data_IF_275227202533
#
_entry.id   IF_275227202533
#
_cell.length_a   1.000
_cell.length_b   1.000
_cell.length_c   1.000
_cell.angle_alpha   90.00
_cell.angle_beta   90.00
_cell.angle_gamma   90.00
#
_symmetry.space_group_name_H-M   'P 1'
#
loop_
_entity.id
_entity.type
_entity.pdbx_description
1 polymer ?
#
# COMPACT_ATOMS: atom_id res chain seq x y z
N UNK A 1 10.85 6.34 16.12
CA UNK A 1 11.58 5.75 16.92
C UNK A 1 11.03 4.97 18.10
N UNK A 2 10.02 5.73 18.76
CA UNK A 2 9.96 5.59 20.28
C UNK A 2 9.31 3.27 20.10
N UNK A 3 8.23 3.15 18.79
CA UNK A 3 7.92 2.20 18.32
C UNK A 3 9.05 1.06 18.21
N UNK A 4 9.94 1.41 17.10
CA UNK A 4 11.04 0.63 16.47
C UNK A 4 11.85 0.19 17.59
N UNK A 5 12.22 1.04 19.15
CA UNK A 5 13.22 0.74 19.91
C UNK A 5 12.46 -0.15 21.15
N UNK A 6 11.18 0.01 20.79
CA UNK A 6 10.29 -1.31 21.33
C UNK A 6 10.44 -2.43 20.91
N UNK A 7 9.89 -2.48 19.57
CA UNK A 7 10.08 -4.01 18.90
C UNK A 7 11.29 -4.47 19.00
N UNK A 8 12.49 -3.66 18.68
CA UNK A 8 14.01 -4.15 18.88
C UNK A 8 13.97 -4.80 20.51
N UNK A 9 13.92 -4.16 21.49
CA UNK A 9 13.79 -5.21 22.56
C UNK A 9 12.80 -5.94 22.67
N UNK A 10 12.02 -6.45 22.00
CA UNK A 10 10.91 -7.25 21.83
C UNK A 10 11.32 -8.89 21.07
N UNK A 11 12.46 -8.54 20.04
CA UNK A 11 12.84 -9.45 18.67
C UNK A 11 14.29 -9.75 19.84
N UNK A 12 14.42 -9.16 20.25
CA UNK A 12 15.93 -9.56 21.52
C UNK A 12 15.51 -10.22 22.68
N UNK A 13 14.38 -10.24 22.83
CA UNK A 13 14.15 -10.74 24.20
C UNK A 13 13.62 -12.02 23.64
N UNK A 14 12.58 -12.42 22.34
CA UNK A 14 12.34 -13.77 21.61
C UNK A 14 13.65 -14.14 21.48
N UNK A 15 14.72 -13.91 21.01
CA UNK A 15 16.23 -14.13 20.63
C UNK A 15 15.80 -14.37 19.42
N UNK A 16 15.63 -13.38 18.65
CA UNK A 16 16.22 -12.87 17.38
C UNK A 16 17.54 -12.63 16.94
N UNK A 17 18.59 -12.92 16.06
CA UNK A 17 19.66 -12.72 15.90
C UNK A 17 20.20 -11.30 14.83
N UNK A 18 21.29 -11.10 14.92
CA UNK A 18 21.68 -9.92 13.82
C UNK A 18 20.95 -8.58 13.40
N UNK A 19 20.58 -7.81 15.00
CA UNK A 19 19.25 -7.19 15.18
C UNK A 19 19.66 -6.05 14.85
N UNK A 20 19.38 -4.95 13.86
CA UNK A 20 19.88 -3.69 13.71
C UNK A 20 18.63 -2.58 13.37
N UNK A 21 18.72 -1.20 14.44
CA UNK A 21 17.99 -0.45 13.90
C UNK A 21 18.97 0.93 13.71
N UNK A 22 18.57 1.39 12.35
CA UNK A 22 19.48 2.54 11.95
C UNK A 22 19.07 3.42 12.41
N UNK A 23 20.01 5.11 11.17
CA UNK A 23 19.17 6.11 12.01
C UNK A 23 18.34 6.85 11.21
N UNK A 24 17.70 5.86 10.48
CA UNK A 24 16.23 6.58 9.67
C UNK A 24 15.03 5.61 10.48
N UNK A 25 15.53 4.84 11.08
CA UNK A 25 14.21 3.96 11.47
C UNK A 25 13.69 2.72 11.07
N UNK A 26 14.46 1.80 10.49
CA UNK A 26 14.86 0.60 9.85
C UNK A 26 15.15 -0.61 10.52
N UNK A 27 14.20 -1.28 11.33
CA UNK A 27 15.04 -2.38 12.15
C UNK A 27 14.68 -3.71 11.25
N UNK A 28 16.50 -4.43 11.49
CA UNK A 28 16.26 -5.73 10.79
C UNK A 28 16.41 -6.51 12.05
N UNK A 29 15.97 -8.08 11.86
CA UNK A 29 16.44 -9.20 12.84
C UNK A 29 16.69 -10.23 11.77
N UNK A 30 17.06 -11.29 12.21
CA UNK A 30 17.06 -12.83 12.08
C UNK A 30 16.67 -13.62 12.53
N UNK A 31 15.60 -14.69 12.24
CA UNK A 31 15.47 -15.77 12.66
C UNK A 31 16.48 -16.85 11.80
N UNK A 32 17.54 -17.45 13.05
CA UNK A 32 18.90 -18.24 12.33
C UNK A 32 18.09 -19.87 11.49
N UNK A 33 18.36 -19.85 10.75
CA UNK A 33 18.16 -21.58 10.26
C UNK A 33 18.03 -22.49 11.16
N UNK A 34 17.51 -23.74 11.53
CA UNK A 34 17.17 -24.90 11.66
C UNK A 34 17.61 -26.00 10.91
N UNK A 35 17.98 -25.78 9.74
CA UNK A 35 18.31 -27.15 8.78
C UNK A 35 20.19 -26.76 8.33
N UNK A 36 20.51 -28.02 7.91
CA UNK A 36 22.14 -27.89 7.68
C UNK A 36 22.00 -27.25 6.34
N UNK A 37 21.16 -27.86 5.36
CA UNK A 37 21.36 -27.59 3.92
C UNK A 37 21.21 -25.96 3.75
N UNK A 38 21.88 -25.88 2.19
CA UNK A 38 21.23 -24.45 2.03
C UNK A 38 20.54 -24.31 1.60
N UNK A 39 19.62 -23.24 1.99
CA UNK A 39 17.92 -22.97 1.35
C UNK A 39 18.14 -21.33 1.70
N UNK A 40 17.16 -21.10 0.53
CA UNK A 40 17.44 -19.61 0.02
C UNK A 40 16.39 -18.71 1.39
N UNK A 41 17.40 -17.86 1.25
CA UNK A 41 16.86 -16.47 2.76
C UNK A 41 15.75 -15.54 1.95
N UNK A 42 14.77 -15.85 2.76
CA UNK A 42 13.38 -15.29 2.80
C UNK A 42 13.09 -14.08 3.89
N UNK A 43 12.66 -12.90 3.31
CA UNK A 43 11.90 -11.93 4.21
C UNK A 43 10.58 -11.87 4.81
N UNK A 44 10.42 -11.37 5.54
CA UNK A 44 8.95 -10.65 5.82
C UNK A 44 8.63 -9.66 6.62
N UNK A 45 8.27 -8.36 5.69
CA UNK A 45 8.13 -7.28 6.03
C UNK A 45 7.17 -6.34 6.51
N UNK A 46 6.64 -5.66 7.39
CA UNK A 46 5.67 -4.84 7.87
C UNK A 46 6.12 -3.17 8.48
N UNK A 47 4.96 -2.55 8.11
CA UNK A 47 5.35 -0.44 8.24
C UNK A 47 4.87 -0.68 9.74
N UNK A 48 5.83 0.69 10.15
CA UNK A 48 5.50 0.87 11.58
C UNK A 48 4.63 2.58 11.91
N UNK A 49 4.52 2.78 10.96
CA UNK A 49 3.61 4.01 10.90
C UNK A 49 2.13 3.60 10.79
N UNK A 50 1.11 4.43 10.82
CA UNK A 50 -0.25 4.50 10.38
C UNK A 50 -0.99 5.76 9.47
N UNK A 51 -1.81 5.55 8.87
CA UNK A 51 -1.94 6.79 7.67
C UNK A 51 -2.50 7.97 8.35
N UNK A 52 -2.12 9.07 7.71
CA UNK A 52 -2.10 10.42 8.48
C UNK A 52 -3.57 10.98 8.34
N UNK A 53 -4.65 10.20 6.94
CA UNK A 53 -5.95 10.53 7.08
C UNK A 53 -6.62 10.66 8.59
N UNK A 54 -6.51 9.68 9.81
CA UNK A 54 -6.69 10.06 10.92
C UNK A 54 -6.31 9.75 11.95
N UNK A 55 -6.63 10.31 12.90
CA UNK A 55 -5.53 10.09 14.11
C UNK A 55 -5.33 8.76 14.60
N UNK A 56 -4.27 8.07 14.46
CA UNK A 56 -3.35 6.73 15.55
C UNK A 56 -3.22 6.86 16.88
N UNK A 57 -2.99 8.32 17.25
CA UNK A 57 -3.37 8.85 19.13
C UNK A 57 -3.50 8.20 20.00
N UNK A 58 -3.54 7.58 20.67
CA UNK A 58 -4.33 6.97 22.01
C UNK A 58 -5.75 6.00 22.05
N UNK A 59 -5.23 5.01 20.83
CA UNK A 59 -6.20 3.91 20.10
C UNK A 59 -6.97 3.58 21.43
N UNK A 60 -8.49 2.92 21.32
CA UNK A 60 -8.83 2.15 22.03
C UNK A 60 -9.68 1.33 22.07
N UNK A 61 -9.06 0.49 21.39
CA UNK A 61 -9.12 -1.08 20.97
C UNK A 61 -9.91 -1.89 21.69
N UNK A 62 -11.14 -2.51 21.06
CA UNK A 62 -11.91 -3.63 22.06
C UNK A 62 -12.25 -4.54 20.86
N UNK A 63 -12.74 -5.44 21.86
CA UNK A 63 -13.18 -6.78 21.36
C UNK A 63 -14.42 -6.95 21.08
N UNK A 64 -14.73 -7.32 19.75
CA UNK A 64 -16.53 -7.62 19.69
C UNK A 64 -16.36 -9.24 19.74
N UNK A 65 -16.49 -10.67 20.59
CA UNK A 65 -17.11 -11.66 20.79
C UNK A 65 -17.73 -11.99 19.90
N UNK A 66 -17.48 -12.98 18.74
CA UNK A 66 -18.27 -14.11 17.97
C UNK A 66 -19.98 -13.11 17.79
N UNK A 67 -19.35 -11.95 16.62
CA UNK A 67 -19.39 -11.32 16.09
C UNK A 67 -20.75 -11.98 15.33
N UNK A 68 -22.47 -11.13 15.63
CA UNK A 68 -23.70 -11.93 15.30
C UNK A 68 -24.27 -11.21 13.89
N UNK A 69 -23.58 -10.72 13.01
CA UNK A 69 -23.68 -9.91 11.63
C UNK A 69 -24.49 -8.61 11.95
N UNK A 70 -25.05 -8.15 13.45
CA UNK A 70 -25.63 -6.39 13.44
C UNK A 70 -24.53 -5.38 13.56
N UNK A 71 -25.16 -4.46 13.92
CA UNK A 71 -24.53 -3.08 13.44
C UNK A 71 -23.59 -3.32 15.22
N UNK A 72 -22.56 -3.05 14.90
CA UNK A 72 -21.53 -2.42 15.97
C UNK A 72 -21.81 -1.37 16.55
N UNK A 73 -21.70 -0.74 17.74
CA UNK A 73 -21.61 1.04 18.25
C UNK A 73 -20.21 1.06 18.54
N UNK A 74 -19.48 1.82 17.42
CA UNK A 74 -18.19 1.91 18.11
C UNK A 74 -18.04 3.25 19.02
N UNK A 75 -18.72 3.94 19.36
CA UNK A 75 -19.15 5.30 20.25
C UNK A 75 -19.85 4.92 21.12
N UNK A 76 -19.33 5.44 22.56
CA UNK A 76 -20.37 5.19 23.64
C UNK A 76 -21.80 5.74 23.65
N UNK A 77 -21.73 6.87 22.50
CA UNK A 77 -23.44 7.70 22.36
C UNK A 77 -24.26 7.24 21.79
N UNK A 78 -23.21 5.52 20.89
CA UNK A 78 -23.92 5.23 19.78
C UNK A 78 -24.24 6.25 18.73
N UNK A 79 -23.50 7.26 18.47
CA UNK A 79 -24.17 7.98 16.78
C UNK A 79 -22.82 7.61 15.78
N UNK A 80 -21.75 7.05 16.42
CA UNK A 80 -20.77 5.80 15.07
C UNK A 80 -21.32 4.42 15.38
N UNK A 81 -21.49 4.24 13.95
CA UNK A 81 -22.02 2.43 13.56
C UNK A 81 -21.09 2.13 12.87
N UNK A 82 -20.51 0.48 13.27
CA UNK A 82 -19.91 0.09 11.65
C UNK A 82 -20.82 -0.99 11.55
N UNK A 83 -22.05 -0.66 10.49
CA UNK A 83 -23.07 -1.44 10.12
C UNK A 83 -22.87 -1.92 8.62
N UNK A 84 -23.10 -3.20 8.64
CA UNK A 84 -23.08 -4.10 7.42
C UNK A 84 -23.91 -3.59 6.07
N UNK A 85 -24.86 -2.39 6.41
CA UNK A 85 -25.36 -1.67 5.24
C UNK A 85 -24.49 -0.82 4.64
N UNK A 86 -23.84 -0.81 5.74
CA UNK A 86 -22.58 0.48 5.21
C UNK A 86 -21.33 -0.26 4.37
N UNK A 87 -20.80 -1.43 5.28
CA UNK A 87 -20.17 -2.17 4.97
C UNK A 87 -20.37 -3.97 4.65
N UNK A 88 -20.71 -4.13 3.95
CA UNK A 88 -21.48 -5.52 3.76
C UNK A 88 -20.50 -6.76 3.69
N UNK A 89 -19.22 -6.43 3.65
CA UNK A 89 -18.01 -7.43 4.01
C UNK A 89 -17.90 -7.34 5.34
N UNK A 90 -18.15 -6.81 6.13
CA UNK A 90 -18.59 -7.36 8.06
C UNK A 90 -19.51 -8.72 8.09
N UNK A 91 -20.35 -9.00 6.76
CA UNK A 91 -21.09 -10.17 7.26
C UNK A 91 -20.40 -11.35 6.93
N UNK A 92 -19.17 -11.33 6.31
CA UNK A 92 -18.38 -12.37 6.24
C UNK A 92 -18.01 -12.98 7.62
N UNK A 93 -18.00 -12.02 8.77
CA UNK A 93 -17.01 -12.59 9.53
C UNK A 93 -18.21 -12.91 10.97
N UNK A 94 -19.39 -13.41 10.75
CA UNK A 94 -19.92 -13.80 11.63
C UNK A 94 -19.40 -15.01 12.04
N UNK A 95 -19.48 -14.87 13.38
CA UNK A 95 -19.18 -16.01 14.44
C UNK A 95 -17.49 -15.83 14.98
N UNK A 96 -16.72 -14.71 14.25
CA UNK A 96 -15.17 -14.47 14.62
C UNK A 96 -15.67 -13.26 15.52
N UNK A 97 -14.40 -13.36 16.23
CA UNK A 97 -13.78 -11.93 16.66
C UNK A 97 -13.45 -10.92 16.43
N UNK A 98 -13.86 -10.04 16.63
CA UNK A 98 -13.33 -8.51 16.11
C UNK A 98 -13.10 -7.44 16.94
N UNK A 99 -11.83 -7.51 16.39
CA UNK A 99 -11.06 -6.05 17.46
C UNK A 99 -11.76 -4.48 16.41
N UNK A 100 -12.29 -3.66 17.40
CA UNK A 100 -12.79 -2.19 16.73
C UNK A 100 -12.38 -1.15 17.34
N UNK A 101 -12.28 0.04 16.95
CA UNK A 101 -12.08 1.40 17.59
C UNK A 101 -13.04 1.85 18.05
N UNK A 102 -12.78 2.56 19.00
CA UNK A 102 -14.14 4.06 19.85
C UNK A 102 -14.85 4.52 18.65
N UNK A 103 -14.57 4.66 17.67
CA UNK A 103 -14.83 5.47 16.69
C UNK A 103 -14.09 6.81 16.37
N UNK A 104 -13.40 6.91 17.21
CA UNK A 104 -12.45 8.60 17.81
C UNK A 104 -11.31 8.61 16.93
N UNK A 105 -10.77 7.18 16.33
CA UNK A 105 -9.21 6.66 15.78
C UNK A 105 -9.41 6.16 14.61
N UNK A 106 -8.22 5.79 14.04
CA UNK A 106 -7.70 4.47 13.17
C UNK A 106 -7.82 3.42 14.35
N UNK A 107 -7.53 2.25 13.63
CA UNK A 107 -7.49 1.22 14.51
C UNK A 107 -6.02 0.94 14.51
N UNK A 108 -5.25 1.21 13.00
CA UNK A 108 -3.77 0.28 13.19
C UNK A 108 -3.76 -1.03 12.58
N UNK A 109 -4.64 -1.33 12.42
CA UNK A 109 -4.39 -2.61 11.66
C UNK A 109 -3.30 -2.53 10.30
N UNK A 110 -3.94 -2.19 9.39
CA UNK A 110 -2.47 -1.73 8.67
C UNK A 110 -1.83 -0.27 9.24
N UNK A 111 -0.32 -0.87 9.69
CA UNK A 111 0.05 -2.27 9.43
C UNK A 111 0.90 -3.13 10.44
N UNK A 112 0.00 -2.79 12.15
CA UNK A 112 0.21 -3.42 13.14
C UNK A 112 0.06 -5.05 13.40
N UNK A 113 -1.07 -5.27 12.29
CA UNK A 113 -1.28 -6.41 12.48
C UNK A 113 -0.37 -7.19 11.39
N UNK A 114 0.06 -6.91 10.76
CA UNK A 114 1.27 -7.56 9.85
C UNK A 114 2.74 -7.48 10.89
N UNK A 115 2.86 -6.85 11.69
CA UNK A 115 4.10 -6.76 12.62
C UNK A 115 3.58 -8.01 13.98
N UNK A 116 2.54 -7.80 14.25
CA UNK A 116 2.16 -8.72 15.46
C UNK A 116 2.59 -10.59 14.76
N UNK A 117 1.63 -10.57 13.58
CA UNK A 117 1.25 -11.73 12.58
C UNK A 117 3.24 -12.23 12.47
N UNK A 118 4.17 -11.40 11.96
CA UNK A 118 5.35 -11.79 11.51
C UNK A 118 6.49 -11.97 12.83
N UNK A 119 5.63 -11.45 13.92
CA UNK A 119 6.40 -11.71 15.56
C UNK A 119 5.80 -13.03 15.90
N UNK A 120 4.67 -12.95 15.97
CA UNK A 120 4.14 -14.54 16.49
C UNK A 120 4.24 -15.74 15.68
N UNK A 121 4.61 -15.71 14.66
CA UNK A 121 5.22 -16.53 13.31
C UNK A 121 6.97 -17.26 13.78
N UNK A 122 7.54 -15.78 13.72
CA UNK A 122 8.95 -16.15 14.35
C UNK A 122 9.34 -16.93 16.29
N UNK A 123 8.37 -16.55 17.11
CA UNK A 123 7.78 -17.06 18.38
C UNK A 123 7.47 -18.07 17.98
N UNK A 124 6.65 -18.58 17.26
CA UNK A 124 6.14 -20.03 17.14
C UNK A 124 7.32 -20.79 16.65
N UNK A 125 8.08 -20.43 15.31
CA UNK A 125 8.69 -21.39 14.78
C UNK A 125 10.27 -21.84 15.51
N UNK A 126 10.48 -20.46 16.77
CA UNK A 126 11.55 -21.26 17.74
C UNK A 126 10.74 -22.36 18.46
N UNK A 127 9.78 -22.46 19.25
CA UNK A 127 8.84 -23.32 20.09
C UNK A 127 8.52 -24.69 19.36
N UNK A 128 8.82 -24.35 18.40
CA UNK A 128 8.01 -25.69 17.38
C UNK A 128 9.34 -25.97 16.45
N UNK A 129 10.88 -26.33 16.68
CA UNK A 129 11.62 -26.95 16.01
C UNK A 129 11.66 -27.79 15.39
N UNK A 130 10.87 -28.65 15.17
CA UNK A 130 10.40 -29.88 14.53
C UNK A 130 10.17 -29.21 12.81
N UNK A 131 9.32 -27.97 12.48
CA UNK A 131 9.47 -27.43 11.69
C UNK A 131 10.47 -26.96 10.81
N UNK A 132 10.81 -27.18 9.89
CA UNK A 132 12.15 -26.91 8.97
C UNK A 132 12.17 -25.88 8.71
N UNK A 133 12.96 -24.89 8.46
CA UNK A 133 12.76 -23.57 8.13
C UNK A 133 14.34 -23.05 8.05
N UNK A 134 14.90 -22.06 6.66
CA UNK A 134 15.85 -21.43 6.57
C UNK A 134 16.15 -20.25 7.36
N UNK A 135 16.92 -19.51 7.05
CA UNK A 135 17.21 -18.29 7.30
C UNK A 135 16.25 -17.16 7.34
N UNK A 136 15.39 -16.59 7.82
CA UNK A 136 14.62 -16.07 7.83
C UNK A 136 14.76 -14.49 8.16
N UNK A 137 14.10 -13.60 7.34
CA UNK A 137 14.73 -11.98 7.66
C UNK A 137 13.37 -11.28 8.29
N UNK A 138 13.37 -10.39 9.25
CA UNK A 138 12.44 -9.50 9.23
C UNK A 138 12.53 -7.94 9.36
N UNK A 139 11.85 -7.12 8.93
CA UNK A 139 12.22 -6.05 8.77
C UNK A 139 10.90 -5.31 8.42
N UNK A 140 10.96 -4.18 9.85
CA UNK A 140 10.11 -3.00 9.70
C UNK A 140 10.32 -1.64 9.18
N UNK A 141 9.82 -1.09 8.28
CA UNK A 141 10.03 0.30 7.42
C UNK A 141 9.16 1.00 8.40
N UNK A 142 9.56 2.46 8.72
CA UNK A 142 9.16 3.68 8.39
C UNK A 142 8.61 4.36 7.68
N UNK A 143 7.54 5.42 8.07
CA UNK A 143 7.01 6.47 6.44
C UNK A 143 6.43 5.78 5.29
N UNK A 144 5.82 4.47 5.55
CA UNK A 144 5.16 3.45 4.42
C UNK A 144 3.82 4.89 3.85
N UNK A 145 3.14 4.99 4.91
CA UNK A 145 1.94 5.75 4.02
C UNK A 145 2.03 7.36 4.03
N UNK A 146 3.31 7.87 4.14
CA UNK A 146 3.71 9.37 3.03
C UNK A 146 4.76 8.66 1.81
N UNK A 147 4.76 7.17 1.67
CA UNK A 147 5.26 6.71 0.43
C UNK A 147 6.96 6.81 0.23
N UNK A 148 7.75 6.65 1.68
CA UNK A 148 9.13 6.56 1.90
C UNK A 148 9.52 5.74 2.48
N UNK A 149 8.51 4.72 2.43
CA UNK A 149 9.09 3.07 3.46
C UNK A 149 9.94 2.72 2.79
N UNK A 150 9.90 2.43 1.14
CA UNK A 150 10.89 1.89 1.27
C UNK A 150 12.09 2.67 0.32
N UNK A 151 12.36 4.26 0.37
CA UNK A 151 13.02 4.89 -0.28
C UNK A 151 14.21 4.54 0.58
N UNK A 152 14.92 4.45 1.66
CA UNK A 152 16.17 4.26 2.37
C UNK A 152 16.45 2.94 2.61
N UNK A 153 15.19 1.59 2.23
CA UNK A 153 15.94 0.23 2.48
C UNK A 153 16.70 -0.50 2.30
N UNK A 154 17.54 -0.62 2.85
CA UNK A 154 19.16 -1.04 2.40
C UNK A 154 18.82 -3.25 1.79
N UNK A 155 18.54 -3.17 0.67
CA UNK A 155 17.97 -4.21 -0.02
C UNK A 155 19.53 -5.32 0.40
N UNK A 156 20.62 -5.22 0.34
CA UNK A 156 21.91 -5.51 0.29
C UNK A 156 22.26 -6.07 1.84
N UNK A 157 21.75 -5.20 3.00
CA UNK A 157 21.97 -5.38 4.57
C UNK A 157 20.46 -6.41 4.47
N UNK A 158 19.66 -6.14 4.40
CA UNK A 158 18.62 -7.01 4.52
C UNK A 158 18.89 -8.32 3.74
N UNK A 159 19.51 -8.46 2.91
CA UNK A 159 20.01 -9.86 2.59
C UNK A 159 19.55 -10.68 2.16
N UNK A 160 18.25 -10.66 1.78
CA UNK A 160 17.08 -11.97 0.84
C UNK A 160 17.28 -12.51 -0.80
N UNK A 161 16.71 -13.24 -0.67
CA UNK A 161 16.31 -13.70 -2.32
C UNK A 161 15.12 -12.79 -2.97
N UNK A 162 14.44 -13.06 -1.86
CA UNK A 162 12.91 -12.14 -1.81
C UNK A 162 12.06 -12.07 -0.40
N UNK A 163 11.12 -11.31 -0.65
CA UNK A 163 10.53 -11.11 0.68
C UNK A 163 9.36 -11.18 0.45
N UNK A 164 8.04 -11.25 1.55
CA UNK A 164 6.77 -10.66 1.52
C UNK A 164 6.52 -9.60 2.41
N UNK A 165 5.72 -8.65 2.01
CA UNK A 165 4.78 -7.47 3.48
C UNK A 165 3.43 -8.48 3.38
N UNK A 166 3.60 -8.26 4.75
CA UNK A 166 2.48 -8.69 5.30
C UNK A 166 1.32 -7.75 5.42
N UNK A 167 0.93 -6.74 4.83
CA UNK A 167 0.12 -5.37 4.42
C UNK A 167 -0.45 -5.36 3.46
N UNK A 168 -1.48 -6.42 3.13
CA UNK A 168 -2.60 -6.65 2.62
C UNK A 168 -4.13 -6.98 3.49
N UNK A 169 -5.26 -6.19 2.63
CA UNK A 169 -6.21 -6.46 3.23
C UNK A 169 -7.06 -8.05 3.86
N UNK A 170 -8.32 -8.35 2.82
CA UNK A 170 -8.86 -9.83 3.41
C UNK A 170 -8.10 -10.84 2.67
N UNK A 171 -8.78 -11.98 4.09
CA UNK A 171 -7.83 -13.39 4.46
C UNK A 171 -8.26 -13.87 2.62
N UNK A 172 -6.79 -14.27 2.09
CA UNK A 172 -6.61 -14.89 0.91
C UNK A 172 -6.15 -13.98 -0.02
N UNK A 173 -6.22 -12.71 0.39
CA UNK A 173 -5.24 -12.18 -0.93
C UNK A 173 -4.05 -11.95 -0.53
N UNK A 174 -3.85 -12.00 -2.24
CA UNK A 174 -2.25 -11.99 -2.60
C UNK A 174 -2.22 -10.98 -3.58
N UNK A 175 -1.02 -9.93 -3.48
CA UNK A 175 -0.77 -9.32 -4.97
C UNK A 175 0.35 -9.26 -5.29
N UNK A 176 0.49 -9.35 -6.51
CA UNK A 176 1.87 -8.83 -7.08
C UNK A 176 2.04 -8.42 -8.45
N UNK A 177 0.70 -7.56 -8.64
CA UNK A 177 0.48 -6.27 -9.77
C UNK A 177 0.10 -5.29 -9.07
N UNK A 178 0.59 -4.30 -9.46
CA UNK A 178 0.75 -2.52 -8.63
C UNK A 178 0.28 -1.59 -9.76
N UNK A 179 -0.20 -0.75 -10.00
CA UNK A 179 -0.04 0.62 -10.69
C UNK A 179 1.36 0.82 -11.42
N UNK A 180 1.42 1.47 -12.54
CA UNK A 180 2.63 2.32 -12.84
C UNK A 180 1.96 3.52 -12.95
N UNK A 181 2.60 4.72 -12.08
CA UNK A 181 2.47 5.73 -11.69
C UNK A 181 3.32 7.26 -12.16
N UNK A 182 2.45 7.89 -13.08
CA UNK A 182 2.99 9.19 -12.86
C UNK A 182 2.35 10.65 -12.43
N UNK A 183 3.11 11.75 -11.94
CA UNK A 183 2.75 13.05 -11.66
C UNK A 183 2.81 13.99 -13.11
N UNK A 184 1.60 14.73 -13.02
CA UNK A 184 1.75 15.64 -14.10
C UNK A 184 1.53 16.81 -13.85
N UNK A 185 2.18 17.74 -13.73
CA UNK A 185 2.13 19.44 -13.29
C UNK A 185 1.52 20.18 -14.45
N UNK A 186 0.94 20.68 -14.81
CA UNK A 186 0.56 21.63 -16.05
C UNK A 186 0.69 23.26 -15.24
N UNK A 187 1.17 23.99 -16.17
CA UNK A 187 1.14 25.46 -15.57
C UNK A 187 0.77 26.10 -16.93
N UNK A 188 -0.24 27.00 -17.10
CA UNK A 188 -0.94 28.03 -17.68
C UNK A 188 -0.71 29.27 -17.68
N UNK A 189 0.02 29.57 -18.40
CA UNK A 189 0.25 31.22 -18.56
C UNK A 189 -0.96 32.02 -19.23
N UNK A 190 -1.39 33.22 -18.38
CA UNK A 190 -2.52 34.25 -18.69
C UNK A 190 -2.27 35.37 -19.07
N UNK A 191 -2.56 36.41 -18.82
CA UNK A 191 -2.68 37.78 -19.65
C UNK A 191 -3.40 38.49 -18.42
N UNK A 192 -3.52 39.31 -17.18
CA UNK A 192 -4.55 39.63 -16.53
C UNK A 192 -4.48 41.15 -16.68
N UNK A 193 -5.56 42.01 -17.13
CA UNK A 193 -5.71 43.46 -17.08
C UNK A 193 -7.08 43.54 -16.47
N UNK A 194 -6.93 45.39 -16.14
CA UNK A 194 -7.97 45.36 -15.53
C UNK A 194 -9.49 45.08 -16.82
N UNK A 195 -10.55 44.29 -15.50
CA UNK A 195 -11.66 43.93 -16.34
C UNK A 195 -12.66 45.23 -17.18
N UNK A 196 -12.50 46.21 -17.07
CA UNK A 196 -12.87 47.20 -17.55
C UNK A 196 -12.86 47.59 -18.96
N UNK A 197 -11.31 47.34 -19.18
CA UNK A 197 -10.75 47.26 -20.55
C UNK A 197 -10.13 46.55 -21.47
N UNK A 198 -10.31 44.86 -20.81
CA UNK A 198 -9.90 43.93 -21.24
C UNK A 198 -10.14 43.60 -22.40
N UNK A 199 -11.02 43.67 -22.89
CA UNK A 199 -11.53 43.45 -24.75
C UNK A 199 -10.07 43.25 -26.03
N UNK A 200 -10.28 41.94 -25.98
CA UNK A 200 -8.92 41.28 -27.13
C UNK A 200 -7.73 42.02 -26.46
N UNK A 201 -7.20 41.71 -24.86
CA UNK A 201 -6.45 42.17 -24.34
C UNK A 201 -5.99 40.65 -23.19
N UNK A 202 -6.96 40.64 -22.48
CA UNK A 202 -6.74 39.79 -21.11
C UNK A 202 -6.87 37.95 -21.86
N UNK A 203 -6.22 37.52 -21.27
CA UNK A 203 -6.17 35.61 -21.64
C UNK A 203 -6.24 35.20 -20.27
N UNK A 204 -7.35 34.68 -20.09
CA UNK A 204 -7.54 33.74 -18.75
C UNK A 204 -6.80 32.52 -18.81
N UNK A 205 -6.04 32.79 -18.08
CA UNK A 205 -5.26 31.03 -17.57
C UNK A 205 -6.35 29.85 -16.95
N UNK A 206 -7.05 30.45 -16.02
CA UNK A 206 -7.88 29.65 -15.66
C UNK A 206 -9.27 28.75 -16.43
N UNK A 207 -9.80 29.46 -17.66
CA UNK A 207 -10.29 29.33 -18.72
C UNK A 207 -9.47 28.42 -19.57
N UNK A 208 -8.27 28.83 -20.14
CA UNK A 208 -7.50 27.81 -20.39
C UNK A 208 -7.08 26.16 -20.18
N UNK A 209 -7.14 26.67 -18.09
CA UNK A 209 -6.71 25.61 -17.65
C UNK A 209 -8.04 24.45 -17.41
N UNK A 210 -9.27 24.87 -17.87
CA UNK A 210 -10.53 24.79 -17.58
C UNK A 210 -10.53 23.52 -19.01
N UNK A 211 -10.46 24.55 -19.99
CA UNK A 211 -10.27 24.05 -21.36
C UNK A 211 -9.47 22.30 -21.41
N UNK A 212 -8.23 22.72 -20.93
CA UNK A 212 -7.32 21.40 -20.52
C UNK A 212 -7.87 20.25 -20.02
N UNK A 213 -8.99 20.69 -19.10
CA UNK A 213 -9.41 19.69 -17.47
C UNK A 213 -10.70 18.78 -18.84
N UNK A 214 -11.52 19.77 -19.69
CA UNK A 214 -12.04 19.05 -20.22
C UNK A 214 -12.11 18.57 -21.74
N UNK A 215 -10.48 18.30 -21.74
CA UNK A 215 -10.18 17.40 -22.97
C UNK A 215 -9.44 15.92 -22.29
N UNK A 216 -9.02 16.18 -20.93
CA UNK A 216 -8.93 14.73 -20.05
C UNK A 216 -9.98 13.48 -20.25
N UNK A 217 -10.17 12.28 -20.58
CA UNK A 217 -11.57 11.64 -21.19
C UNK A 217 -11.88 11.31 -19.23
N UNK A 218 -13.12 11.93 -18.75
CA UNK A 218 -13.86 12.06 -18.02
C UNK A 218 -14.18 10.91 -17.40
N UNK A 219 -14.51 9.76 -18.18
CA UNK A 219 -14.63 8.12 -17.59
C UNK A 219 -13.69 7.56 -17.15
N UNK A 220 -12.34 7.88 -17.70
CA UNK A 220 -11.02 7.20 -17.21
C UNK A 220 -10.48 8.56 -16.14
N UNK A 221 -11.42 7.96 -14.92
CA UNK A 221 -10.85 8.61 -13.32
C UNK A 221 -11.35 7.83 -12.71
N UNK A 222 -11.14 7.97 -11.20
CA UNK A 222 -10.94 7.09 -10.01
C UNK A 222 -12.62 6.38 -9.77
N UNK A 223 -13.35 7.75 -10.16
CA UNK A 223 -14.73 7.54 -9.73
C UNK A 223 -15.61 6.52 -10.39
N UNK A 224 -14.73 5.95 -11.32
CA UNK A 224 -15.13 5.81 -12.92
C UNK A 224 -14.75 4.14 -12.92
N UNK A 225 -13.71 3.95 -12.45
CA UNK A 225 -12.32 2.63 -12.75
C UNK A 225 -12.64 1.84 -11.53
N UNK A 226 -11.93 0.32 -11.74
CA UNK A 226 -12.14 -0.31 -10.87
C UNK A 226 -10.96 -1.49 -11.56
N UNK A 227 -10.46 -2.27 -10.71
CA UNK A 227 -9.92 -3.63 -10.80
C UNK A 227 -8.31 -3.10 -11.61
N UNK A 228 -8.42 -3.74 -12.90
CA UNK A 228 -6.90 -3.35 -13.75
C UNK A 228 -7.41 -2.09 -14.93
N UNK A 229 -8.10 -1.00 -14.19
CA UNK A 229 -8.44 -0.17 -15.04
C UNK A 229 -7.82 1.17 -14.86
N UNK A 230 -6.74 1.54 -15.92
CA UNK A 230 -6.09 3.16 -15.44
C UNK A 230 -7.05 4.15 -15.50
N UNK A 231 -6.12 5.40 -15.48
CA UNK A 231 -7.00 6.76 -15.17
C UNK A 231 -5.93 7.87 -15.04
N UNK A 232 -6.56 9.05 -15.38
CA UNK A 232 -6.11 10.38 -15.01
C UNK A 232 -6.95 10.95 -13.89
N UNK A 233 -6.76 11.32 -12.54
CA UNK A 233 -6.33 11.81 -11.54
C UNK A 233 -6.48 13.51 -11.63
N UNK A 234 -7.57 14.46 -11.53
CA UNK A 234 -7.37 15.77 -11.24
C UNK A 234 -7.15 15.85 -9.98
N UNK A 235 -5.91 16.19 -8.89
CA UNK A 235 -5.94 16.35 -7.78
C UNK A 235 -5.25 17.76 -7.45
N UNK A 236 -6.20 18.45 -8.01
CA UNK A 236 -5.41 19.87 -7.64
C UNK A 236 -5.65 20.88 -8.76
N UNK A 237 -6.21 21.82 -8.29
CA UNK A 237 -6.42 23.11 -9.24
C UNK A 237 -5.86 24.34 -8.71
N UNK A 238 -5.36 25.08 -9.00
CA UNK A 238 -5.05 26.43 -8.16
C UNK A 238 -4.75 27.66 -9.41
N UNK A 239 -5.29 29.09 -9.34
CA UNK A 239 -4.92 29.65 -10.18
C UNK A 239 -5.83 31.33 -10.05
N UNK A 240 -5.39 32.13 -10.64
CA UNK A 240 -5.70 33.43 -11.00
C UNK A 240 -5.64 34.00 -12.88
N UNK A 241 -6.19 34.72 -13.49
CA UNK A 241 -6.10 35.26 -14.51
C UNK A 241 -5.04 35.23 -15.30
N UNK A 242 -3.85 35.63 -14.45
CA UNK A 242 -2.76 35.41 -14.61
C UNK A 242 -1.51 34.28 -15.12
N UNK A 243 -2.12 33.50 -14.09
CA UNK A 243 -1.63 32.04 -13.80
C UNK A 243 -2.28 31.26 -13.44
N UNK A 244 -2.22 29.81 -13.71
CA UNK A 244 -3.13 28.57 -12.87
C UNK A 244 -2.27 27.18 -13.33
N UNK A 245 -2.58 26.37 -12.64
CA UNK A 245 -1.22 25.55 -12.26
C UNK A 245 -2.90 24.03 -12.26
N UNK A 246 -2.64 23.24 -12.64
CA UNK A 246 -3.43 21.68 -12.33
C UNK A 246 -2.32 20.58 -12.37
N UNK A 247 -2.91 19.91 -11.26
CA UNK A 247 -2.00 18.77 -10.64
C UNK A 247 -2.94 17.44 -11.14
N UNK A 248 -2.07 16.45 -11.95
CA UNK A 248 -2.91 15.39 -12.00
C UNK A 248 -1.69 14.40 -11.63
N UNK A 249 -2.45 12.84 -11.35
CA UNK A 249 -1.71 11.42 -11.49
C UNK A 249 -1.99 10.80 -12.59
N UNK A 250 -1.35 9.91 -13.03
CA UNK A 250 -1.58 8.62 -14.39
C UNK A 250 -1.01 7.55 -13.44
N UNK A 251 -2.46 6.73 -13.64
CA UNK A 251 -1.74 5.43 -13.38
C UNK A 251 -2.21 4.40 -14.67
N UNK A 252 -1.86 3.10 -14.32
CA UNK A 252 -2.16 1.83 -15.75
C UNK A 252 -1.38 0.78 -14.84
N UNK A 253 -2.06 -0.58 -15.09
CA UNK A 253 -1.30 -1.65 -14.74
C UNK A 253 -0.46 -2.11 -16.36
N UNK A 254 -0.83 -1.35 -17.42
CA UNK A 254 -0.39 -2.22 -18.80
C UNK A 254 0.88 -0.66 -18.72
N UNK A 255 1.95 -1.14 -19.01
CA UNK A 255 2.92 -0.32 -19.02
C UNK A 255 2.61 0.44 -20.39
N UNK A 256 2.26 0.04 -21.35
CA UNK A 256 2.34 0.68 -23.20
C UNK A 256 1.29 1.35 -23.03
N UNK A 257 -0.10 1.54 -22.14
CA UNK A 257 -1.40 2.12 -22.05
C UNK A 257 -0.85 3.28 -21.08
N UNK A 258 -0.07 3.06 -20.11
CA UNK A 258 0.52 4.15 -19.40
C UNK A 258 1.36 5.55 -19.39
N UNK A 259 2.76 4.31 -21.17
CA UNK A 259 3.20 5.39 -21.67
C UNK A 259 2.37 6.19 -22.86
N UNK A 260 1.14 5.51 -23.53
CA UNK A 260 0.26 6.22 -24.56
C UNK A 260 -0.40 7.33 -23.12
N UNK A 261 -0.95 7.35 -21.89
CA UNK A 261 -1.46 8.42 -21.42
C UNK A 261 -0.67 9.32 -21.08
N UNK A 262 0.98 9.13 -20.98
CA UNK A 262 1.70 10.02 -21.03
C UNK A 262 1.81 10.74 -21.91
N UNK A 263 1.29 10.13 -23.34
CA UNK A 263 2.16 11.23 -24.69
C UNK A 263 0.53 11.76 -24.56
N UNK A 264 -0.74 10.96 -24.12
CA UNK A 264 -1.73 12.28 -24.63
C UNK A 264 -1.51 13.01 -23.58
N UNK A 265 -1.28 12.93 -22.27
CA UNK A 265 -1.23 14.76 -22.10
C UNK A 265 -0.23 15.85 -22.67
N UNK A 266 0.88 15.23 -22.95
CA UNK A 266 1.94 16.15 -23.77
C UNK A 266 0.99 16.69 -25.23
N UNK A 267 -0.01 15.58 -25.88
CA UNK A 267 -1.17 15.82 -27.05
C UNK A 267 -1.75 17.06 -26.23
N UNK A 268 -2.71 17.04 -25.60
CA UNK A 268 -3.27 17.87 -24.94
C UNK A 268 -2.65 19.25 -24.68
N UNK A 269 -1.44 19.70 -24.17
CA UNK A 269 -0.54 20.55 -23.97
C UNK A 269 -0.12 21.08 -25.38
N UNK A 270 -0.26 19.78 -26.36
CA UNK A 270 0.56 20.90 -27.22
C UNK A 270 -0.55 21.29 -28.09
N UNK A 271 -2.10 20.45 -28.21
CA UNK A 271 -3.15 21.58 -28.74
C UNK A 271 -3.49 23.08 -28.26
N UNK A 272 -2.80 22.90 -26.48
CA UNK A 272 -3.52 24.11 -26.00
C UNK A 272 -2.46 25.19 -26.79
N UNK A 273 -1.19 24.44 -26.77
CA UNK A 273 -0.20 25.94 -27.11
C UNK A 273 -0.61 26.08 -28.85
N UNK A 274 -1.26 24.91 -29.52
CA UNK A 274 -1.55 25.39 -31.20
C UNK A 274 -2.75 26.50 -30.85
N UNK A 275 -3.64 26.55 -29.84
CA UNK A 275 -4.99 27.36 -30.08
C UNK A 275 -4.66 28.79 -29.53
N UNK A 276 -3.97 28.78 -27.97
CA UNK A 276 -3.58 29.94 -27.36
C UNK A 276 -2.28 30.67 -27.49
N UNK A 277 -1.41 30.19 -28.42
CA UNK A 277 0.09 30.49 -28.59
C UNK A 277 1.01 29.91 -27.81
N UNK A 278 2.51 29.58 -28.54
CA UNK A 278 3.62 28.85 -28.01
C UNK A 278 3.70 29.09 -26.41
N UNK A 279 4.38 28.04 -25.48
CA UNK A 279 4.24 28.21 -24.70
C UNK A 279 3.51 28.92 -23.45
N UNK A 280 2.16 28.98 -23.90
CA UNK A 280 1.00 28.98 -23.23
C UNK A 280 0.67 27.79 -21.81
N UNK A 281 0.92 26.84 -22.20
CA UNK A 281 1.08 25.61 -21.28
C UNK A 281 2.28 24.57 -21.18
N UNK A 282 2.91 24.61 -19.87
CA UNK A 282 3.82 24.01 -19.61
C UNK A 282 3.51 22.42 -18.55
N UNK A 283 4.17 21.51 -19.32
CA UNK A 283 4.25 20.48 -18.96
C UNK A 283 5.42 20.02 -18.06
N UNK A 284 5.29 19.87 -16.69
CA UNK A 284 6.44 19.50 -16.12
C UNK A 284 5.52 17.56 -15.28
N UNK A 285 6.28 16.74 -15.91
CA UNK A 285 6.06 15.37 -15.67
C UNK A 285 7.18 14.50 -15.28
N UNK A 286 6.87 13.65 -14.32
CA UNK A 286 7.92 12.67 -13.83
C UNK A 286 6.93 11.11 -13.50
N UNK A 287 7.80 10.15 -13.56
CA UNK A 287 7.37 8.67 -13.45
C UNK A 287 7.33 8.58 -11.70
N UNK A 288 6.68 8.09 -10.40
CA UNK A 288 6.76 7.71 -9.21
C UNK A 288 7.72 6.73 -8.62
N UNK A 289 6.56 5.38 -9.39
CA UNK A 289 6.81 4.02 -9.57
C UNK A 289 6.00 3.29 -10.53
N UNK A 290 6.29 2.10 -10.45
CA UNK A 290 6.19 0.75 -11.94
C UNK A 290 5.60 -0.39 -11.29
N UNK A 291 4.72 -0.92 -11.74
CA UNK A 291 3.94 -2.25 -11.88
C UNK A 291 5.15 -3.54 -11.15
N UNK A 292 5.11 -4.28 -9.86
CA UNK A 292 6.02 -4.87 -9.65
C UNK A 292 6.07 -6.07 -10.66
N UNK A 293 4.73 -6.26 -11.28
CA UNK A 293 4.57 -7.74 -11.89
C UNK A 293 5.64 -7.90 -12.92
N UNK A 294 6.58 -6.82 -13.07
CA UNK A 294 7.71 -7.00 -14.52
C UNK A 294 9.23 -7.54 -13.32
N UNK A 295 9.06 -7.60 -12.25
CA UNK A 295 10.29 -8.13 -11.74
C UNK A 295 9.80 -9.62 -10.59
N UNK A 296 8.69 -9.53 -10.76
CA UNK A 296 7.47 -11.14 -10.16
C UNK A 296 7.94 -11.89 -11.29
N UNK A 297 7.14 -11.68 -12.62
CA UNK A 297 7.16 -12.51 -13.35
C UNK A 297 8.71 -13.36 -13.82
N UNK A 298 10.09 -13.38 -13.68
CA UNK A 298 10.79 -13.85 -13.70
C UNK A 298 10.68 -14.83 -12.91
N UNK A 299 10.27 -14.67 -11.52
CA UNK A 299 10.58 -15.62 -9.87
C UNK A 299 9.14 -16.08 -9.47
N UNK A 300 8.65 -16.28 -10.19
CA UNK A 300 7.41 -16.73 -9.95
C UNK A 300 7.10 -18.08 -9.06
N UNK A 301 7.88 -18.74 -9.01
CA UNK A 301 8.17 -19.71 -7.94
C UNK A 301 7.69 -18.81 -6.39
N UNK A 302 7.85 -18.05 -5.94
CA UNK A 302 7.47 -16.91 -5.15
C UNK A 302 6.77 -17.00 -4.76
N UNK A 303 5.69 -16.66 -5.65
CA UNK A 303 3.96 -16.62 -6.21
C UNK A 303 3.30 -18.14 -5.80
N UNK A 304 4.27 -19.10 -6.23
CA UNK A 304 3.70 -20.48 -6.34
C UNK A 304 3.99 -20.67 -4.50
N UNK A 305 4.75 -20.46 -4.06
CA UNK A 305 4.85 -20.43 -2.62
C UNK A 305 4.10 -20.30 -1.57
N UNK A 306 3.74 -18.65 -1.91
CA UNK A 306 2.67 -18.08 -1.18
C UNK A 306 1.07 -18.82 -1.34
N UNK A 307 1.12 -19.11 -2.47
CA UNK A 307 -0.50 -20.15 -3.39
C UNK A 307 -0.20 -21.07 -2.29
N UNK A 308 0.44 -21.90 -2.24
CA UNK A 308 0.82 -23.63 -1.73
C UNK A 308 0.45 -23.60 0.12
N UNK A 309 1.15 -22.41 0.79
CA UNK A 309 0.76 -21.92 1.65
C UNK A 309 -0.10 -21.63 2.00
N UNK A 310 -0.91 -20.93 1.52
CA UNK A 310 -2.57 -20.31 2.07
C UNK A 310 -3.53 -21.48 1.86
N UNK A 311 -3.35 -22.28 0.65
CA UNK A 311 -3.84 -23.38 0.79
C UNK A 311 -4.04 -24.66 1.50
N UNK A 312 -2.41 -24.70 2.10
CA UNK A 312 -1.73 -25.89 3.37
C UNK A 312 -2.50 -25.49 4.72
N UNK A 313 -3.26 -23.96 4.64
CA UNK A 313 -3.48 -23.27 5.50
C UNK A 313 -4.92 -23.42 6.04
N UNK A 314 -5.85 -23.87 4.83
CA UNK A 314 -7.61 -23.47 4.75
C UNK A 314 -7.42 -22.30 4.21
N UNK A 315 -6.79 -21.92 3.50
CA UNK A 315 -6.97 -20.70 3.13
C UNK A 315 -7.11 -20.52 1.53
N UNK A 316 -7.98 -19.89 0.78
CA UNK A 316 -8.46 -19.72 -0.79
C UNK A 316 -7.54 -18.56 -0.94
N UNK A 317 -6.53 -18.57 -1.83
CA UNK A 317 -5.51 -17.40 -2.88
C UNK A 317 -6.85 -16.67 -3.35
N UNK A 318 -6.67 -15.31 -3.57
CA UNK A 318 -7.45 -14.65 -3.78
C UNK A 318 -6.32 -13.44 -4.67
N UNK A 319 -6.01 -13.60 -5.84
CA UNK A 319 -4.92 -12.39 -6.56
C UNK A 319 -6.09 -11.31 -7.23
N UNK A 320 -5.31 -10.36 -6.27
CA UNK A 320 -6.33 -9.35 -6.84
C UNK A 320 -5.06 -8.06 -7.14
N UNK A 321 -5.35 -6.99 -8.21
CA UNK A 321 -4.70 -5.82 -8.70
C UNK A 321 -4.02 -4.90 -7.58
N UNK A 322 -3.03 -4.24 -6.67
CA UNK A 322 -3.31 -2.91 -5.95
C UNK A 322 -3.59 -1.49 -7.32
N UNK A 323 -4.75 -1.04 -6.75
CA UNK A 323 -4.88 0.05 -7.41
C UNK A 323 -3.68 1.40 -6.92
N UNK A 324 -2.60 0.71 -6.37
CA UNK A 324 -1.91 1.98 -6.03
C UNK A 324 -0.50 1.84 -6.29
N UNK A 325 0.68 2.26 -5.14
CA UNK A 325 1.64 1.38 -4.79
C UNK A 325 1.94 0.84 -3.24
N UNK A 326 2.92 0.10 -3.72
CA UNK A 326 3.45 -0.44 -1.89
C UNK A 326 5.03 -0.23 -2.14
N UNK A 327 5.36 -0.74 -0.76
CA UNK A 327 6.71 -0.61 -0.47
C UNK A 327 7.21 -1.78 -0.91
N UNK A 328 6.63 -3.23 -1.24
CA UNK A 328 7.45 -4.29 -2.22
C UNK A 328 7.35 -3.90 -3.21
N UNK A 329 6.70 -3.24 -4.12
CA UNK A 329 6.78 -2.57 -5.35
C UNK A 329 7.92 -2.14 -5.85
N UNK A 330 8.49 -1.21 -4.55
CA UNK A 330 9.59 0.01 -4.91
C UNK A 330 10.62 -1.36 -4.39
N UNK A 331 10.65 -2.15 -3.52
CA UNK A 331 12.01 -3.04 -3.16
C UNK A 331 12.04 -4.03 -4.28
N UNK A 332 11.03 -4.14 -5.16
CA UNK A 332 11.19 -5.31 -6.27
C UNK A 332 11.64 -4.69 -7.34
N UNK A 333 11.79 -3.69 -7.52
CA UNK A 333 12.93 -2.64 -8.19
C UNK A 333 13.89 -2.71 -7.92
N UNK A 334 13.96 -2.37 -6.81
CA UNK A 334 15.72 -1.96 -6.16
C UNK A 334 16.48 -3.49 -5.98
N UNK A 335 15.83 -4.92 -6.38
CA UNK A 335 16.40 -5.90 -6.47
C UNK A 335 15.32 -6.61 -5.58
N UNK A 336 14.80 -6.86 -4.85
CA UNK A 336 14.01 -7.84 -3.71
C UNK A 336 12.73 -8.35 -4.02
N UNK A 337 12.36 -8.97 -5.53
CA UNK A 337 10.62 -9.23 -5.65
C UNK A 337 10.00 -9.73 -4.02
N UNK A 338 9.07 -8.54 -4.05
CA UNK A 338 8.63 -8.64 -2.73
C UNK A 338 6.58 -8.48 -3.07
N UNK A 339 6.48 -9.46 -3.22
CA UNK A 339 4.72 -9.87 -3.53
C UNK A 339 4.23 -9.28 -2.01
N UNK A 340 2.46 -8.77 -1.87
CA UNK A 340 2.00 -8.90 -0.81
C UNK A 340 1.10 -10.03 -0.27
N UNK A 341 0.91 -10.22 1.24
CA UNK A 341 0.13 -11.13 1.41
C UNK A 341 -0.76 -10.80 2.58
N UNK A 342 -1.99 -10.76 2.39
CA UNK A 342 -2.95 -10.70 3.65
C UNK A 342 -2.49 -10.51 5.28
N UNK A 343 -2.86 -9.33 5.40
CA UNK A 343 -2.85 -9.28 7.37
C UNK A 343 -4.24 -9.04 7.97
N UNK A 344 -5.64 -9.49 7.39
CA UNK A 344 -6.57 -9.54 7.70
C UNK A 344 -7.16 -8.41 7.98
N UNK A 345 -7.07 -7.49 7.97
CA UNK A 345 -7.60 -5.93 8.50
C UNK A 345 -8.40 -5.66 7.14
N UNK A 346 -9.71 -4.86 7.65
CA UNK A 346 -10.45 -4.01 6.79
C UNK A 346 -10.84 -2.68 7.12
N UNK A 347 -11.45 -2.16 6.22
CA UNK A 347 -11.70 -0.36 6.00
C UNK A 347 -10.53 0.54 6.92
N UNK A 348 -9.17 0.55 6.27
CA UNK A 348 -8.04 1.19 6.49
C UNK A 348 -8.38 2.19 6.78
N UNK A 349 -7.11 3.20 7.20
CA UNK A 349 -7.47 4.71 7.47
C UNK A 349 -8.51 5.59 7.68
N UNK A 350 -9.22 4.67 8.63
CA UNK A 350 -10.57 5.58 9.17
C UNK A 350 -11.46 4.73 10.15
N UNK A 351 -11.65 5.70 10.92
CA UNK A 351 -13.03 5.12 12.28
C UNK A 351 -13.62 3.95 12.06
N UNK A 352 -13.84 2.96 10.80
CA UNK A 352 -14.27 1.93 10.92
C UNK A 352 -13.63 0.89 10.52
N UNK A 353 -12.82 0.96 10.73
CA UNK A 353 -11.11 0.14 10.56
C UNK A 353 -11.54 -1.01 11.45
N UNK A 354 -11.33 -2.34 11.30
CA UNK A 354 -11.50 -3.36 11.56
C UNK A 354 -10.41 -4.83 11.45
N UNK A 355 -10.50 -5.62 12.76
CA UNK A 355 -9.67 -6.85 12.03
C UNK A 355 -10.34 -8.25 13.02
N UNK A 356 -10.97 -9.23 12.14
CA UNK A 356 -11.10 -10.16 12.87
C UNK A 356 -9.69 -10.93 13.52
N UNK A 357 -9.46 -10.83 14.48
CA UNK A 357 -8.65 -12.01 15.30
C UNK A 357 -8.53 -13.59 14.77
N UNK A 358 -9.07 -14.35 13.81
CA UNK A 358 -8.90 -15.31 13.53
C UNK A 358 -8.33 -14.89 12.12
N UNK A 359 -8.16 -13.82 11.35
CA UNK A 359 -7.70 -13.59 10.24
C UNK A 359 -6.13 -13.29 10.02
N UNK A 360 -5.59 -12.97 11.41
CA UNK A 360 -4.71 -12.71 11.93
C UNK A 360 -3.63 -14.15 12.22
N UNK A 361 -4.59 -14.90 13.09
CA UNK A 361 -4.04 -16.19 13.04
C UNK A 361 -3.59 -16.94 11.68
N UNK A 362 -4.65 -16.91 10.66
CA UNK A 362 -4.73 -17.30 9.35
C UNK A 362 -3.29 -16.77 8.76
N UNK A 363 -2.83 -15.39 8.68
CA UNK A 363 -2.11 -14.49 8.25
C UNK A 363 -0.44 -15.16 8.49
N UNK A 364 -0.57 -15.22 10.06
CA UNK A 364 0.13 -16.20 11.00
C UNK A 364 1.25 -17.59 10.60
N UNK A 365 -0.23 -18.26 10.14
CA UNK A 365 -0.14 -19.44 9.93
C UNK A 365 0.05 -19.96 8.49
N UNK A 366 0.13 -18.82 7.53
CA UNK A 366 0.31 -18.41 6.22
C UNK A 366 2.38 -18.05 6.33
N UNK A 367 2.29 -17.69 6.93
CA UNK A 367 3.81 -17.24 6.71
C UNK A 367 4.97 -18.54 7.77
N UNK A 368 4.59 -19.23 8.84
CA UNK A 368 4.98 -20.33 9.13
C UNK A 368 5.26 -21.13 7.69
N UNK A 369 3.97 -21.78 7.33
CA UNK A 369 4.30 -22.27 6.10
C UNK A 369 4.97 -22.04 4.40
N UNK A 370 4.60 -21.00 4.80
CA UNK A 370 5.64 -20.59 3.63
C UNK A 370 7.37 -20.88 4.01
N UNK A 371 7.96 -20.43 5.42
CA UNK A 371 8.77 -20.76 5.63
C UNK A 371 9.32 -21.94 5.55
N UNK A 372 8.50 -22.99 6.11
CA UNK A 372 8.51 -24.41 5.76
C UNK A 372 7.98 -25.29 4.62
N UNK A 373 7.54 -24.44 3.43
CA UNK A 373 7.94 -25.00 2.22
C UNK A 373 8.75 -24.42 1.67
N UNK A 374 9.76 -24.07 2.02
CA UNK A 374 10.91 -23.02 1.63
C UNK A 374 12.09 -23.81 1.85
N UNK A 375 12.03 -24.28 2.95
CA UNK A 375 13.50 -25.13 3.45
C UNK A 375 12.95 -26.62 3.00
N UNK A 376 11.29 -26.96 2.31
CA UNK A 376 11.24 -28.37 2.06
C UNK A 376 11.77 -28.78 0.68
N UNK A 377 12.00 -27.62 0.07
CA UNK A 377 12.58 -27.78 -1.60
C UNK A 377 13.96 -28.26 -1.78
#
# INVERSE_FOLDING_TARGET
>A
MVFAEYLKAELEALGLEEITLDEHGYLFATLPSNVEKEVPVIGFISHMDTSPDMTGKDVSPRIVENYDGTDIALSAEGNIVLSPAQFPELLAHKGEDLIVTDGKTLLGADDKAGIAEIISAMEFLKEHPEIKHGKIRVGFNPDEEIGLGAHKFDVEKFGCEWAYTMDGGEVGELEFENFNAASAKIVFQGRNVHPGYAKNKMINSIRIAQRFIEMVPAQEAPEHTSGYEGFYHLIGVQGEVEQSTVSYIIRDHDRDKFEHRKKEMERFVARINAEYGETTATLEMRDQYYNMREKIEPVMHIIDVAFAAMEAVGVKPNVKPIRGGTDGAQLSFKGLPCPNIFAGGLNFHGRYEFIPVQSMEKAMAVIVKIAELVAAR
#
